data_IF_721818803073
#
_entry.id   IF_721818803073
#
_cell.length_a   1.000
_cell.length_b   1.000
_cell.length_c   1.000
_cell.angle_alpha   90.00
_cell.angle_beta   90.00
_cell.angle_gamma   90.00
#
_symmetry.space_group_name_H-M   'P 1'
#
loop_
_entity.id
_entity.type
_entity.pdbx_description
1 polymer ?
#
# COMPACT_ATOMS: atom_id res chain seq x y z
N UNK A 1 -22.12 -39.69 16.87
CA UNK A 1 -21.46 -39.27 18.19
C UNK A 1 -21.28 -37.46 17.79
N UNK A 2 -21.59 -36.94 18.49
CA UNK A 2 -22.15 -35.53 18.95
C UNK A 2 -20.92 -34.61 19.87
N UNK A 3 -20.52 -33.89 19.18
CA UNK A 3 -19.90 -33.07 20.11
C UNK A 3 -18.41 -32.20 19.44
N UNK A 4 -18.52 -30.93 19.43
CA UNK A 4 -18.50 -29.49 19.20
C UNK A 4 -18.67 -28.87 18.23
N UNK A 5 -20.09 -27.80 18.88
CA UNK A 5 -20.55 -26.91 17.76
C UNK A 5 -20.65 -26.05 19.16
N UNK A 6 -19.56 -25.85 19.74
CA UNK A 6 -20.09 -24.51 20.73
C UNK A 6 -19.72 -23.54 21.67
N UNK A 7 -18.30 -23.27 20.85
CA UNK A 7 -17.45 -21.89 20.52
C UNK A 7 -17.18 -21.08 19.55
N UNK A 8 -18.18 -20.71 18.93
CA UNK A 8 -18.06 -19.73 18.20
C UNK A 8 -19.44 -18.60 18.36
N UNK A 9 -19.90 -18.74 19.16
CA UNK A 9 -21.40 -17.81 19.46
C UNK A 9 -20.79 -16.74 20.81
N UNK A 10 -19.89 -16.61 21.31
CA UNK A 10 -19.62 -15.94 22.46
C UNK A 10 -18.66 -14.54 21.77
N UNK A 11 -18.02 -14.93 20.44
CA UNK A 11 -17.31 -13.28 19.78
C UNK A 11 -18.05 -12.04 19.18
N UNK A 12 -19.32 -12.54 19.46
CA UNK A 12 -20.23 -11.92 18.33
C UNK A 12 -21.15 -10.89 19.49
N UNK A 13 -21.05 -10.71 20.58
CA UNK A 13 -21.85 -9.80 21.25
C UNK A 13 -20.97 -9.18 22.19
N UNK A 14 -20.16 -8.43 21.82
CA UNK A 14 -19.34 -7.86 22.38
C UNK A 14 -19.01 -6.10 21.72
N UNK A 15 -19.27 -6.31 20.42
CA UNK A 15 -19.13 -4.64 19.64
C UNK A 15 -20.42 -4.04 19.27
N UNK A 16 -21.51 -4.57 19.55
CA UNK A 16 -22.62 -3.46 20.15
C UNK A 16 -23.02 -2.80 21.04
N UNK A 17 -22.19 -1.80 21.63
CA UNK A 17 -22.37 -0.87 22.85
C UNK A 17 -21.08 0.01 22.87
N UNK A 18 -21.00 1.27 22.03
CA UNK A 18 -20.64 1.96 22.08
C UNK A 18 -20.76 3.59 20.23
N UNK A 19 -21.84 4.50 21.04
CA UNK A 19 -21.36 5.69 20.17
C UNK A 19 -21.69 5.64 19.00
N UNK A 20 -22.93 6.38 18.21
CA UNK A 20 -23.44 6.98 17.02
C UNK A 20 -22.68 8.05 16.55
N UNK A 21 -21.81 8.15 15.63
CA UNK A 21 -21.46 9.67 14.86
C UNK A 21 -22.68 10.27 14.31
N UNK A 22 -22.39 11.46 14.82
CA UNK A 22 -23.15 12.65 14.44
C UNK A 22 -22.66 12.93 12.76
N UNK A 23 -24.31 12.09 11.78
CA UNK A 23 -23.61 12.44 10.41
C UNK A 23 -24.50 13.94 10.83
N UNK A 24 -23.29 14.68 10.15
CA UNK A 24 -23.88 16.51 9.64
C UNK A 24 -24.40 16.42 8.15
N UNK A 25 -25.36 16.21 7.59
CA UNK A 25 -26.08 15.90 6.30
C UNK A 25 -25.81 17.51 6.01
N UNK A 26 -24.47 17.61 5.20
CA UNK A 26 -25.17 19.28 4.03
C UNK A 26 -25.45 18.82 2.82
N UNK A 27 -26.45 19.09 2.95
CA UNK A 27 -27.68 19.78 1.88
C UNK A 27 -27.21 21.18 1.31
N UNK A 28 -27.06 20.57 -0.24
CA UNK A 28 -26.77 21.96 -1.03
C UNK A 28 -28.02 21.78 -1.90
N UNK A 29 -28.82 23.08 -1.08
CA UNK A 29 -30.01 23.74 -2.21
C UNK A 29 -30.00 24.50 -3.05
N UNK A 30 -29.84 23.80 -4.49
CA UNK A 30 -30.32 24.58 -5.66
C UNK A 30 -30.84 25.67 -5.73
N UNK A 31 -31.20 27.00 -5.24
CA UNK A 31 -32.45 28.01 -5.49
C UNK A 31 -32.13 28.34 -6.71
N UNK A 32 -32.88 28.18 -7.95
CA UNK A 32 -32.91 29.36 -8.58
C UNK A 32 -33.74 30.42 -8.91
N UNK A 33 -33.72 31.50 -8.90
CA UNK A 33 -34.74 32.73 -9.70
C UNK A 33 -33.63 33.99 -9.82
N UNK A 34 -33.46 34.53 -10.56
CA UNK A 34 -33.58 36.04 -11.43
C UNK A 34 -32.75 37.35 -10.75
N UNK A 35 -32.18 38.10 -11.25
CA UNK A 35 -31.62 39.17 -11.05
C UNK A 35 -33.30 40.14 -11.48
N UNK A 36 -32.45 41.41 -10.34
CA UNK A 36 -32.00 42.68 -11.44
C UNK A 36 -31.15 43.68 -10.76
N UNK A 37 -29.83 44.10 -11.62
CA UNK A 37 -29.48 45.17 -11.01
C UNK A 37 -28.58 45.83 -10.58
N UNK A 38 -27.38 45.96 -11.18
CA UNK A 38 -26.19 46.89 -11.06
C UNK A 38 -26.08 47.99 -9.52
N UNK A 39 -25.29 47.83 -8.86
CA UNK A 39 -24.32 48.72 -7.86
C UNK A 39 -23.37 48.03 -7.95
N UNK A 40 -22.17 48.98 -7.72
CA UNK A 40 -20.49 48.21 -8.16
C UNK A 40 -20.10 48.65 -6.10
N UNK A 41 -20.18 47.63 -5.62
CA UNK A 41 -19.63 47.50 -4.33
C UNK A 41 -18.41 47.42 -4.00
N UNK A 42 -17.40 48.26 -3.58
CA UNK A 42 -16.12 48.21 -3.92
C UNK A 42 -15.22 46.78 -2.54
N UNK A 43 -14.26 47.09 -3.91
CA UNK A 43 -13.90 45.81 -3.36
C UNK A 43 -13.21 45.82 -2.01
N UNK A 44 -13.50 44.32 -1.66
CA UNK A 44 -12.98 43.89 -0.38
C UNK A 44 -11.21 44.33 -0.15
N UNK A 45 -10.94 45.75 0.48
CA UNK A 45 -9.71 45.68 0.48
C UNK A 45 -9.10 44.56 1.60
N UNK A 46 -8.49 43.60 0.81
CA UNK A 46 -7.66 42.38 1.23
C UNK A 46 -6.66 42.94 2.29
N UNK A 47 -7.05 42.74 3.47
CA UNK A 47 -6.07 43.28 4.84
C UNK A 47 -4.89 42.03 4.21
N UNK A 48 -3.81 42.23 3.67
CA UNK A 48 -2.51 41.87 3.37
C UNK A 48 -1.76 41.08 4.66
N UNK A 49 -2.32 40.12 5.01
CA UNK A 49 -1.10 39.03 5.70
C UNK A 49 -0.12 39.44 6.10
N UNK A 50 0.60 39.77 6.61
CA UNK A 50 2.28 40.41 6.56
C UNK A 50 3.16 39.33 5.82
N UNK A 51 3.58 39.33 4.90
CA UNK A 51 4.37 38.65 4.00
C UNK A 51 5.67 38.58 5.09
N UNK A 52 5.36 37.36 5.96
CA UNK A 52 6.31 36.86 6.77
C UNK A 52 7.58 36.13 5.34
N UNK A 53 8.76 37.13 5.29
CA UNK A 53 10.05 36.69 4.61
C UNK A 53 9.86 35.85 3.42
N UNK A 54 11.37 35.84 2.93
CA UNK A 54 11.14 34.90 1.44
C UNK A 54 10.53 33.53 2.02
N UNK A 55 9.63 32.68 1.06
CA UNK A 55 9.09 31.72 1.15
C UNK A 55 9.83 30.87 -0.05
N UNK A 56 10.55 30.05 0.07
CA UNK A 56 10.84 29.01 -0.59
C UNK A 56 10.45 27.75 -0.89
N UNK A 57 9.91 27.52 -1.82
CA UNK A 57 8.79 26.42 -2.44
C UNK A 57 10.09 25.02 -2.61
N UNK A 58 9.79 24.19 -2.25
CA UNK A 58 10.60 22.89 -2.44
C UNK A 58 9.43 21.75 -3.30
N UNK A 59 9.95 21.41 -4.45
CA UNK A 59 9.08 20.22 -5.06
C UNK A 59 9.21 19.02 -4.70
N UNK A 60 8.53 18.45 -4.22
CA UNK A 60 8.80 16.76 -3.77
C UNK A 60 7.84 15.93 -4.89
N UNK A 61 8.17 14.65 -5.29
CA UNK A 61 7.48 13.77 -6.50
C UNK A 61 7.67 12.58 -5.70
N UNK A 62 6.88 11.65 -5.38
CA UNK A 62 7.11 10.14 -5.12
C UNK A 62 6.28 9.59 -6.57
N UNK A 63 7.41 8.36 -6.76
CA UNK A 63 7.34 7.60 -7.60
C UNK A 63 7.20 5.89 -7.23
N UNK A 64 6.47 5.26 -8.04
CA UNK A 64 6.51 3.66 -7.67
C UNK A 64 6.24 3.56 -8.68
N UNK A 65 8.08 2.57 -8.87
CA UNK A 65 8.74 2.28 -10.38
C UNK A 65 8.39 0.84 -10.86
N UNK A 66 9.15 -0.11 -9.75
CA UNK A 66 9.34 -1.41 -9.76
C UNK A 66 9.12 -2.28 -8.32
N UNK A 67 8.82 -3.86 -8.09
CA UNK A 67 8.31 -4.41 -6.85
C UNK A 67 9.69 -4.67 -6.13
N UNK A 68 10.65 -4.23 -6.76
CA UNK A 68 12.05 -4.52 -5.75
C UNK A 68 13.28 -3.49 -6.58
N UNK A 69 13.70 -2.91 -5.18
CA UNK A 69 15.14 -2.27 -6.00
C UNK A 69 16.60 -2.93 -5.22
N UNK A 70 17.37 -3.24 -5.99
CA UNK A 70 18.50 -3.73 -5.68
C UNK A 70 19.68 -1.97 -4.78
N UNK A 71 19.15 -1.96 -3.44
CA UNK A 71 19.62 -1.20 -3.05
C UNK A 71 21.18 -0.79 -2.63
N UNK A 72 22.12 -2.01 -2.68
CA UNK A 72 23.68 -2.38 -2.83
C UNK A 72 24.15 -1.92 -3.97
N UNK A 73 23.03 -1.85 -5.13
CA UNK A 73 23.85 -1.44 -6.15
C UNK A 73 23.75 -0.27 -6.69
N UNK A 74 22.89 0.12 -6.18
CA UNK A 74 22.62 1.69 -6.12
C UNK A 74 23.80 2.52 -5.16
N UNK A 75 23.97 2.21 -3.92
CA UNK A 75 24.86 2.23 -3.12
C UNK A 75 26.33 2.31 -3.89
N UNK A 76 26.43 1.25 -4.45
CA UNK A 76 28.40 1.23 -5.51
C UNK A 76 28.00 2.02 -6.28
N UNK A 77 27.12 2.36 -7.25
CA UNK A 77 27.27 3.23 -8.49
C UNK A 77 27.36 4.58 -7.88
N UNK A 78 26.92 5.06 -6.45
CA UNK A 78 26.58 6.29 -6.22
C UNK A 78 27.31 6.78 -4.74
N UNK A 79 28.49 5.84 -4.58
CA UNK A 79 29.18 5.67 -3.06
C UNK A 79 29.50 7.94 -2.66
N UNK A 80 29.91 8.36 -4.11
CA UNK A 80 29.97 9.69 -3.20
C UNK A 80 28.92 10.94 -2.95
N UNK A 81 27.46 10.60 -3.70
CA UNK A 81 26.37 11.14 -3.20
C UNK A 81 25.21 10.37 -2.03
N UNK A 82 25.90 9.14 -1.36
CA UNK A 82 25.16 8.82 -0.31
C UNK A 82 25.29 9.32 1.25
N UNK A 83 24.39 9.96 1.53
CA UNK A 83 23.75 10.50 2.43
C UNK A 83 24.13 9.37 4.32
N UNK A 84 25.16 9.44 4.86
CA UNK A 84 24.87 8.17 5.78
C UNK A 84 23.96 8.35 6.69
N UNK A 85 23.65 7.19 6.89
CA UNK A 85 22.22 6.88 7.73
C UNK A 85 22.43 7.35 9.17
N UNK A 86 21.39 8.02 9.87
CA UNK A 86 21.26 8.57 11.54
C UNK A 86 21.11 7.38 12.47
N UNK A 87 21.52 6.25 12.29
CA UNK A 87 21.20 5.06 13.29
C UNK A 87 21.35 3.84 12.08
N UNK A 88 21.79 3.07 13.38
CA UNK A 88 22.17 1.63 13.01
C UNK A 88 21.23 0.51 12.62
N UNK A 89 20.42 0.93 12.37
CA UNK A 89 19.61 0.22 11.97
C UNK A 89 19.63 -0.14 10.28
N UNK A 90 19.33 -1.23 9.81
CA UNK A 90 19.46 -1.51 8.44
C UNK A 90 18.52 -0.71 7.87
N UNK A 91 18.51 -0.06 6.68
CA UNK A 91 17.64 0.89 6.68
C UNK A 91 17.04 0.22 4.93
N UNK A 92 15.91 -0.10 5.09
CA UNK A 92 15.15 -0.41 3.96
C UNK A 92 15.27 0.96 2.47
N UNK A 93 16.00 1.79 2.76
CA UNK A 93 16.16 2.62 1.99
C UNK A 93 17.62 3.25 1.65
N UNK A 94 17.70 4.04 0.87
CA UNK A 94 18.73 4.74 0.42
C UNK A 94 18.70 6.20 0.32
N UNK A 95 19.22 7.10 0.82
CA UNK A 95 19.46 8.39 0.55
C UNK A 95 20.79 9.10 -0.36
N UNK A 96 20.17 9.55 -1.18
CA UNK A 96 21.50 10.07 -2.36
C UNK A 96 21.13 11.77 -1.73
N UNK A 97 22.29 12.95 -1.93
CA UNK A 97 22.25 14.58 -2.00
C UNK A 97 23.17 14.58 -3.34
N UNK A 98 22.34 15.42 -4.04
CA UNK A 98 23.02 15.84 -5.96
C UNK A 98 23.70 17.19 -5.39
N UNK A 99 24.75 18.00 -5.29
CA UNK A 99 24.83 19.06 -4.67
C UNK A 99 25.76 19.76 -6.24
N UNK A 100 25.62 20.57 -6.36
CA UNK A 100 26.35 21.70 -8.08
C UNK A 100 27.33 22.08 -7.22
N UNK A 101 27.98 21.47 -6.19
CA UNK A 101 29.35 22.24 -5.53
C UNK A 101 30.35 21.76 -5.00
N UNK A 102 31.48 21.68 -4.78
CA UNK A 102 32.39 20.60 -4.12
C UNK A 102 31.97 20.87 -2.79
N UNK A 103 31.40 19.98 -2.05
CA UNK A 103 31.39 20.22 -0.83
C UNK A 103 32.51 20.18 -0.21
N UNK A 104 33.73 19.60 -0.32
CA UNK A 104 35.42 19.36 -0.09
C UNK A 104 36.11 20.50 0.01
N UNK A 105 36.13 21.47 -0.95
CA UNK A 105 36.07 22.85 -0.62
C UNK A 105 35.69 24.13 0.50
N UNK A 106 34.31 23.39 1.18
CA UNK A 106 33.99 24.03 2.43
C UNK A 106 34.58 23.58 3.51
N UNK A 107 35.22 23.94 4.72
CA UNK A 107 35.83 23.60 5.70
C UNK A 107 34.34 22.95 6.42
N UNK A 108 34.88 22.34 7.93
CA UNK A 108 33.93 21.31 8.78
C UNK A 108 33.24 22.24 9.55
N UNK A 109 31.42 22.51 9.13
CA UNK A 109 31.26 23.19 9.96
C UNK A 109 30.12 23.86 9.07
N UNK A 110 30.37 23.78 7.23
CA UNK A 110 29.34 24.58 6.89
C UNK A 110 28.13 23.41 6.72
N UNK A 111 27.08 23.77 7.34
CA UNK A 111 25.47 23.72 7.25
C UNK A 111 24.96 23.56 5.70
N UNK A 112 24.87 22.77 5.05
CA UNK A 112 24.34 22.66 3.49
C UNK A 112 22.75 22.93 3.61
N UNK A 113 21.94 24.03 3.25
CA UNK A 113 20.92 23.90 3.51
C UNK A 113 20.17 23.24 1.90
N UNK A 114 19.01 22.80 2.69
CA UNK A 114 18.67 21.50 1.43
C UNK A 114 18.03 21.91 0.33
N UNK A 115 17.67 23.11 0.66
CA UNK A 115 17.04 23.92 -0.49
C UNK A 115 18.28 24.46 -1.68
N UNK A 116 19.30 23.82 -1.44
CA UNK A 116 20.66 24.44 -2.52
C UNK A 116 20.63 23.08 -2.62
N UNK A 117 20.41 22.16 -2.30
CA UNK A 117 21.01 20.17 -2.80
C UNK A 117 19.76 19.83 -3.76
N UNK A 118 19.62 18.95 -4.22
CA UNK A 118 18.86 17.65 -5.11
C UNK A 118 19.19 16.21 -3.95
N UNK A 119 17.39 16.09 -4.10
CA UNK A 119 17.87 14.81 -3.05
C UNK A 119 16.83 13.56 -3.48
N UNK A 120 17.46 12.34 -3.45
CA UNK A 120 16.48 11.26 -3.90
C UNK A 120 16.93 10.63 -2.83
N UNK A 121 15.19 9.83 -2.29
CA UNK A 121 15.71 8.63 -1.34
C UNK A 121 15.06 7.62 -2.12
N UNK A 122 15.90 6.69 -2.15
CA UNK A 122 14.71 4.74 -2.66
C UNK A 122 14.97 4.35 -1.55
N UNK A 123 13.99 3.36 -1.84
CA UNK A 123 13.53 2.38 -0.42
C UNK A 123 13.18 0.95 -1.73
N UNK A 124 13.80 -0.07 -0.87
CA UNK A 124 13.86 -1.33 -1.50
C UNK A 124 12.56 -1.66 -2.15
N UNK A 125 11.52 -1.60 -1.61
CA UNK A 125 9.91 -2.08 -2.28
C UNK A 125 9.46 -1.25 -3.55
N UNK A 126 10.54 -0.47 -3.83
CA UNK A 126 10.16 0.11 -5.37
C UNK A 126 9.96 1.62 -5.61
N UNK A 127 9.71 2.18 -4.57
CA UNK A 127 9.75 3.74 -4.16
C UNK A 127 10.84 4.51 -4.38
N UNK A 128 10.84 5.51 -4.99
CA UNK A 128 11.79 6.40 -5.38
C UNK A 128 10.95 8.09 -5.08
N UNK A 129 11.67 8.60 -3.84
CA UNK A 129 10.74 10.06 -3.78
C UNK A 129 12.08 11.44 -4.05
N UNK A 130 11.57 12.40 -4.64
CA UNK A 130 12.66 13.20 -5.20
C UNK A 130 12.73 14.51 -4.71
N UNK A 131 13.44 15.45 -4.33
CA UNK A 131 13.50 16.85 -3.66
C UNK A 131 13.85 17.56 -3.93
N UNK A 132 13.59 18.90 -4.54
CA UNK A 132 14.15 20.00 -5.53
C UNK A 132 14.71 19.50 -7.02
N UNK A 133 13.60 18.49 -7.29
CA UNK A 133 13.92 18.14 -8.81
C UNK A 133 12.91 18.73 -9.23
N UNK A 134 13.38 19.63 -11.29
CA UNK A 134 12.86 19.90 -11.73
C UNK A 134 12.02 19.14 -12.58
N UNK A 135 10.67 19.19 -13.55
CA UNK A 135 10.59 18.06 -14.13
C UNK A 135 11.37 17.44 -15.63
N UNK A 136 11.92 18.77 -15.70
CA UNK A 136 12.78 18.03 -16.96
C UNK A 136 13.72 17.44 -16.44
N UNK A 137 14.38 16.74 -15.19
CA UNK A 137 15.42 16.88 -14.84
C UNK A 137 15.04 14.89 -14.27
N UNK A 138 13.81 15.13 -13.73
CA UNK A 138 13.09 13.54 -13.34
C UNK A 138 13.58 12.23 -13.91
N UNK A 139 13.26 12.03 -15.16
CA UNK A 139 13.97 11.43 -15.89
C UNK A 139 15.30 10.46 -15.59
N UNK A 140 16.32 11.63 -15.44
CA UNK A 140 17.74 11.41 -15.18
C UNK A 140 17.93 10.92 -14.31
N UNK A 141 17.27 11.00 -13.13
CA UNK A 141 17.49 10.34 -11.78
C UNK A 141 16.70 9.18 -11.65
N UNK A 142 15.58 8.84 -12.33
CA UNK A 142 14.95 7.57 -12.64
C UNK A 142 15.54 6.77 -13.19
N UNK A 143 16.16 7.23 -14.31
CA UNK A 143 16.59 6.04 -14.77
C UNK A 143 18.20 5.47 -13.82
N UNK A 144 18.36 5.99 -12.99
CA UNK A 144 19.78 6.04 -12.00
C UNK A 144 19.01 4.50 -11.14
N UNK A 145 18.39 4.56 -10.88
CA UNK A 145 17.07 3.42 -10.04
C UNK A 145 17.01 2.54 -11.35
N UNK A 146 16.10 2.68 -12.35
CA UNK A 146 15.29 1.87 -12.91
C UNK A 146 16.84 0.80 -13.67
N UNK A 147 18.10 1.19 -13.72
CA UNK A 147 19.32 0.51 -13.67
C UNK A 147 19.22 -0.87 -12.57
N UNK A 148 19.25 -0.67 -11.26
CA UNK A 148 18.89 -1.91 -10.40
C UNK A 148 17.64 -1.90 -10.02
N UNK A 149 16.82 -2.28 -10.90
CA UNK A 149 14.97 -2.12 -10.10
C UNK A 149 14.85 -3.29 -10.58
N UNK A 150 13.94 -4.27 -10.40
CA UNK A 150 13.43 -5.41 -10.69
C UNK A 150 11.85 -5.54 -10.96
N UNK A 151 11.00 -6.15 -11.71
CA UNK A 151 9.78 -5.94 -11.62
C UNK A 151 9.56 -4.47 -12.03
N UNK A 152 10.29 -3.73 -13.28
CA UNK A 152 9.73 -2.67 -13.52
C UNK A 152 8.14 -2.65 -13.91
N UNK A 153 7.54 -1.91 -13.94
CA UNK A 153 5.69 -1.43 -14.04
C UNK A 153 5.81 -0.81 -15.34
N UNK A 154 4.61 -0.80 -16.15
CA UNK A 154 4.34 -0.46 -17.64
C UNK A 154 4.12 0.92 -17.13
N UNK A 155 3.15 1.30 -16.31
CA UNK A 155 2.95 2.79 -16.01
C UNK A 155 2.91 2.74 -14.22
N UNK A 156 4.41 3.55 -14.25
CA UNK A 156 4.39 4.56 -13.31
C UNK A 156 3.89 5.16 -12.12
N UNK A 157 3.06 4.75 -11.21
CA UNK A 157 2.75 5.44 -9.96
C UNK A 157 3.53 7.33 -9.50
N UNK A 158 3.15 7.88 -9.81
CA UNK A 158 3.48 9.53 -9.36
C UNK A 158 2.39 10.64 -8.62
N UNK A 159 3.26 10.56 -7.77
CA UNK A 159 2.28 11.47 -6.18
C UNK A 159 3.23 13.08 -6.33
N UNK A 160 3.00 14.21 -6.59
CA UNK A 160 3.48 15.20 -6.51
C UNK A 160 3.19 16.01 -4.77
N UNK A 161 4.31 16.62 -4.54
CA UNK A 161 3.68 17.45 -3.11
C UNK A 161 5.36 18.57 -2.83
N UNK A 162 4.73 19.40 -1.76
CA UNK A 162 5.42 20.77 -2.01
C UNK A 162 5.86 20.78 -0.19
N UNK A 163 7.48 21.24 -0.26
CA UNK A 163 7.59 21.95 1.23
C UNK A 163 8.01 22.98 0.78
N UNK A 164 7.11 24.00 1.88
CA UNK A 164 7.80 25.35 1.72
C UNK A 164 8.47 25.93 3.23
N UNK A 165 9.85 26.26 2.90
CA UNK A 165 10.79 26.62 3.99
C UNK A 165 10.21 27.73 4.90
N UNK A 166 9.83 28.73 5.71
CA UNK A 166 9.85 29.74 6.47
C UNK A 166 10.48 29.69 7.45
N UNK A 167 11.80 30.24 7.79
CA UNK A 167 12.54 30.22 9.29
C UNK A 167 11.48 31.19 10.16
N UNK A 168 11.22 32.11 9.66
CA UNK A 168 10.28 32.82 10.98
C UNK A 168 9.05 32.38 11.37
N UNK A 169 8.49 30.91 10.80
CA UNK A 169 7.32 30.35 11.68
C UNK A 169 7.38 30.15 13.10
N UNK A 170 6.50 30.10 13.91
CA UNK A 170 6.23 30.36 15.27
C UNK A 170 6.69 28.59 15.56
N UNK A 171 5.85 27.88 15.19
CA UNK A 171 5.67 26.38 15.41
C UNK A 171 6.92 25.67 14.48
N UNK A 172 6.98 24.04 15.02
CA UNK A 172 7.78 23.64 14.02
C UNK A 172 7.55 23.13 12.46
N UNK A 173 6.01 23.31 12.65
CA UNK A 173 5.42 22.75 11.09
C UNK A 173 4.11 23.54 11.16
N UNK A 174 3.41 23.68 9.96
CA UNK A 174 2.38 23.62 9.40
C UNK A 174 1.70 23.17 8.10
N UNK A 175 0.81 22.49 8.61
CA UNK A 175 -0.16 21.53 7.54
C UNK A 175 -0.58 22.80 6.55
N UNK A 176 -1.07 22.00 5.10
CA UNK A 176 -1.53 22.64 4.39
C UNK A 176 -2.11 21.62 2.80
N UNK A 177 -3.20 22.08 2.32
CA UNK A 177 -3.36 21.24 0.78
C UNK A 177 -2.54 20.29 0.41
N UNK A 178 -1.51 19.67 0.21
CA UNK A 178 -0.84 19.02 -0.62
C UNK A 178 0.30 19.70 -0.55
N UNK A 179 0.51 20.47 0.97
CA UNK A 179 2.33 21.14 0.95
C UNK A 179 2.36 20.71 2.94
N UNK A 180 3.55 21.04 2.95
CA UNK A 180 4.08 21.27 4.30
C UNK A 180 4.76 22.70 4.70
N UNK A 181 4.46 23.49 5.56
CA UNK A 181 5.22 24.18 5.76
C UNK A 181 5.99 24.32 6.96
N UNK A 182 7.62 24.05 7.14
CA UNK A 182 8.67 24.07 7.92
C UNK A 182 9.52 25.14 8.14
N UNK A 183 10.00 25.29 9.53
CA UNK A 183 11.17 26.31 9.99
C UNK A 183 12.57 26.15 9.12
N UNK A 184 12.99 24.58 8.34
CA UNK A 184 14.05 24.29 7.95
C UNK A 184 14.09 22.84 7.08
N UNK A 185 14.36 22.88 6.19
CA UNK A 185 14.18 21.00 5.83
C UNK A 185 15.89 20.76 6.05
N UNK A 186 15.53 19.37 6.85
CA UNK A 186 17.08 18.93 6.98
C UNK A 186 16.80 17.71 6.71
N UNK A 187 18.32 16.69 6.68
CA UNK A 187 18.16 15.25 5.61
C UNK A 187 17.24 14.55 6.83
N UNK A 188 17.07 14.76 7.78
CA UNK A 188 16.46 14.04 8.80
C UNK A 188 14.67 14.14 8.40
N UNK A 189 14.28 14.99 8.31
CA UNK A 189 12.93 15.94 7.63
C UNK A 189 12.99 15.09 6.02
N UNK A 190 13.63 15.34 5.56
CA UNK A 190 13.57 14.53 3.98
C UNK A 190 13.36 12.92 4.38
N UNK A 191 14.18 12.19 5.17
CA UNK A 191 14.09 10.83 4.99
C UNK A 191 12.52 10.36 5.82
N UNK A 192 12.01 11.58 6.67
CA UNK A 192 11.19 11.13 7.37
C UNK A 192 9.49 11.22 5.76
N UNK A 193 10.00 12.36 5.46
CA UNK A 193 9.08 12.79 4.34
C UNK A 193 8.93 11.78 3.32
N UNK A 194 10.21 11.84 2.96
CA UNK A 194 10.28 10.78 1.95
C UNK A 194 9.89 8.92 2.02
N UNK A 195 10.12 8.70 3.58
CA UNK A 195 9.53 7.62 4.04
C UNK A 195 7.65 7.39 3.89
N UNK A 196 7.27 8.50 4.51
CA UNK A 196 5.30 8.14 4.38
C UNK A 196 4.58 8.60 2.76
N UNK A 197 5.70 9.72 2.06
CA UNK A 197 5.15 9.25 0.54
C UNK A 197 5.54 7.94 -0.54
N UNK A 198 6.91 7.77 0.12
CA UNK A 198 7.00 6.37 -0.40
C UNK A 198 6.07 5.32 -0.02
N UNK A 199 5.82 5.30 1.17
CA UNK A 199 5.13 3.62 1.41
C UNK A 199 3.58 4.61 0.86
N UNK A 200 2.88 5.93 0.67
CA UNK A 200 1.73 5.89 0.73
C UNK A 200 1.78 5.58 -0.82
N UNK A 201 2.62 6.42 -1.80
CA UNK A 201 2.55 5.61 -3.60
C UNK A 201 2.89 4.19 -3.70
N UNK A 202 3.42 3.44 -2.99
CA UNK A 202 3.64 1.78 -2.56
C UNK A 202 2.15 1.07 -2.72
N UNK A 203 1.51 1.63 -1.18
CA UNK A 203 0.03 1.00 -0.73
C UNK A 203 -0.64 1.73 -1.88
N UNK A 204 -0.74 2.38 -2.79
CA UNK A 204 -1.87 2.67 -4.12
C UNK A 204 -1.60 1.61 -4.76
N UNK A 205 -0.53 1.36 -5.12
CA UNK A 205 0.26 0.44 -6.01
C UNK A 205 -0.83 -1.06 -5.90
N UNK A 206 -0.33 -1.83 -4.25
CA UNK A 206 -1.28 -2.78 -3.59
C UNK A 206 -2.23 -2.81 -3.73
N UNK A 207 -3.04 -1.66 -3.15
CA UNK A 207 -4.64 -1.49 -3.30
C UNK A 207 -5.22 -1.79 -4.41
N UNK A 208 -4.61 -1.42 -5.41
CA UNK A 208 -5.00 -1.89 -7.02
C UNK A 208 -5.11 -3.05 -7.34
N UNK A 209 -3.76 -3.72 -7.13
CA UNK A 209 -3.29 -5.38 -7.08
C UNK A 209 -4.52 -5.94 -6.82
N UNK A 210 -5.00 -5.33 -4.76
CA UNK A 210 -5.87 -6.32 -4.26
C UNK A 210 -7.10 -6.10 -4.74
N UNK A 211 -7.94 -4.83 -5.19
CA UNK A 211 -8.82 -5.16 -5.76
C UNK A 211 -9.08 -5.61 -7.05
N UNK A 212 -8.18 -5.92 -7.65
CA UNK A 212 -8.14 -6.79 -8.68
C UNK A 212 -8.15 -8.28 -8.58
N UNK A 213 -7.82 -8.82 -7.59
CA UNK A 213 -8.30 -10.35 -6.95
C UNK A 213 -9.74 -10.26 -6.44
N UNK A 214 -10.12 -9.28 -5.97
CA UNK A 214 -11.27 -9.43 -4.66
C UNK A 214 -12.31 -9.47 -6.00
N UNK A 215 -12.22 -8.74 -7.15
CA UNK A 215 -13.22 -8.32 -8.73
C UNK A 215 -13.11 -9.96 -9.15
N UNK A 216 -12.04 -10.41 -9.17
CA UNK A 216 -11.52 -12.27 -9.86
C UNK A 216 -12.44 -12.90 -8.62
N UNK A 217 -12.44 -12.99 -7.53
CA UNK A 217 -12.94 -13.55 -6.65
C UNK A 217 -14.26 -13.49 -6.46
N UNK A 218 -14.85 -12.28 -6.84
CA UNK A 218 -16.36 -12.00 -7.01
C UNK A 218 -17.07 -12.26 -7.86
N UNK A 219 -16.20 -12.31 -9.22
CA UNK A 219 -17.05 -12.96 -10.44
C UNK A 219 -16.88 -14.43 -10.39
N UNK A 220 -15.69 -15.17 -9.20
CA UNK A 220 -15.84 -16.81 -9.02
C UNK A 220 -17.12 -16.96 -8.72
N UNK A 221 -17.80 -16.26 -7.33
CA UNK A 221 -18.89 -16.26 -6.32
C UNK A 221 -20.01 -16.51 -7.51
N UNK A 222 -20.42 -14.83 -8.10
CA UNK A 222 -21.39 -14.99 -9.33
C UNK A 222 -21.70 -15.61 -10.26
N UNK A 223 -20.17 -16.44 -10.43
CA UNK A 223 -20.55 -17.60 -11.23
C UNK A 223 -21.19 -18.53 -10.89
N UNK A 224 -20.78 -19.47 -9.60
CA UNK A 224 -21.70 -20.23 -8.48
C UNK A 224 -22.80 -19.72 -8.31
N UNK A 225 -23.06 -18.73 -8.02
CA UNK A 225 -24.71 -18.46 -7.39
C UNK A 225 -25.49 -18.48 -8.99
N UNK A 226 -24.93 -18.62 -9.99
CA UNK A 226 -26.08 -18.83 -11.55
C UNK A 226 -25.71 -20.17 -12.13
N UNK A 227 -24.71 -20.71 -11.47
CA UNK A 227 -24.80 -22.27 -11.76
C UNK A 227 -24.82 -23.40 -10.99
N UNK A 228 -24.83 -22.91 -9.84
CA UNK A 228 -24.76 -23.55 -8.72
C UNK A 228 -23.74 -24.74 -8.50
N UNK A 229 -22.63 -24.32 -9.65
CA UNK A 229 -21.44 -25.14 -9.00
C UNK A 229 -20.42 -24.71 -9.57
N UNK A 230 -18.74 -24.97 -8.91
CA UNK A 230 -17.86 -24.28 -9.20
C UNK A 230 -17.04 -25.24 -10.47
N UNK A 231 -16.71 -24.28 -11.71
CA UNK A 231 -16.27 -24.87 -12.71
C UNK A 231 -14.58 -24.58 -12.99
N UNK A 232 -13.78 -23.94 -12.16
CA UNK A 232 -12.63 -23.33 -12.30
C UNK A 232 -11.63 -24.76 -12.19
N UNK A 233 -10.72 -24.22 -13.24
CA UNK A 233 -9.96 -25.16 -13.21
C UNK A 233 -8.42 -25.24 -11.84
N UNK A 234 -8.28 -26.18 -11.62
CA UNK A 234 -7.50 -26.31 -10.17
C UNK A 234 -5.87 -25.48 -10.62
N UNK A 235 -5.67 -25.63 -11.38
CA UNK A 235 -4.32 -24.75 -12.24
C UNK A 235 -4.81 -23.01 -11.61
N UNK A 236 -6.06 -22.83 -12.43
CA UNK A 236 -6.18 -21.33 -12.03
C UNK A 236 -6.30 -20.63 -10.46
N UNK A 237 -7.52 -21.75 -10.00
CA UNK A 237 -7.53 -21.24 -8.49
C UNK A 237 -5.94 -21.45 -7.75
N UNK A 238 -4.75 -22.36 -8.04
CA UNK A 238 -3.51 -22.21 -7.42
C UNK A 238 -2.82 -21.19 -8.00
N UNK A 239 -2.89 -20.65 -8.92
CA UNK A 239 -2.44 -19.11 -9.77
C UNK A 239 -2.88 -18.11 -8.87
N UNK A 240 -3.89 -18.35 -8.39
CA UNK A 240 -4.55 -16.83 -7.56
C UNK A 240 -4.50 -17.19 -6.49
N UNK A 241 -4.03 -18.05 -5.53
CA UNK A 241 -3.76 -18.62 -4.73
C UNK A 241 -1.93 -18.19 -4.40
N UNK A 242 -1.44 -18.10 -5.10
CA UNK A 242 0.03 -18.29 -5.64
C UNK A 242 0.03 -16.29 -5.44
N UNK A 243 -0.79 -15.90 -6.49
CA UNK A 243 -0.98 -14.17 -6.70
C UNK A 243 -1.07 -13.63 -5.30
N UNK A 244 -2.11 -13.94 -5.01
CA UNK A 244 -2.44 -13.26 -3.54
C UNK A 244 -1.77 -13.30 -2.38
N UNK A 245 -0.60 -14.62 -1.96
CA UNK A 245 -0.23 -15.09 -0.83
C UNK A 245 1.18 -14.00 -1.16
N UNK A 246 1.58 -13.43 -2.32
CA UNK A 246 2.97 -12.78 -2.93
C UNK A 246 2.42 -11.44 -2.71
N UNK A 247 1.30 -11.14 -3.28
CA UNK A 247 1.06 -9.95 -3.15
C UNK A 247 0.65 -9.44 -1.56
N UNK A 248 0.45 -10.32 -0.49
CA UNK A 248 0.25 -10.29 1.03
C UNK A 248 1.42 -9.68 1.31
N UNK A 249 2.46 -10.97 1.24
CA UNK A 249 4.33 -11.13 1.86
C UNK A 249 4.92 -9.63 1.34
N UNK A 250 4.48 -8.71 -0.24
CA UNK A 250 5.26 -7.87 -0.44
C UNK A 250 4.51 -6.83 0.20
N UNK A 251 3.34 -6.83 0.64
CA UNK A 251 2.54 -5.88 1.49
C UNK A 251 3.15 -5.63 2.93
N UNK A 252 3.53 -6.65 3.44
CA UNK A 252 4.08 -7.20 4.92
C UNK A 252 5.37 -6.89 5.00
N UNK A 253 6.02 -7.67 4.28
CA UNK A 253 7.57 -7.31 4.06
C UNK A 253 8.19 -6.44 3.68
N UNK A 254 7.49 -6.11 2.95
CA UNK A 254 8.67 -4.56 2.31
C UNK A 254 8.13 -3.47 2.31
N UNK A 255 7.09 -3.45 2.84
CA UNK A 255 6.69 -1.78 2.61
C UNK A 255 6.76 -0.95 4.02
N UNK A 256 6.90 -1.85 5.20
CA UNK A 256 7.22 -1.67 6.63
C UNK A 256 6.16 -0.57 7.07
N UNK A 257 4.87 -1.03 6.51
CA UNK A 257 3.65 0.15 7.17
C UNK A 257 3.97 0.25 8.82
N UNK A 258 3.89 -0.96 9.33
CA UNK A 258 4.45 -1.45 10.81
C UNK A 258 5.43 -0.75 11.32
N UNK A 259 6.48 -0.26 10.52
CA UNK A 259 7.49 0.20 11.35
C UNK A 259 7.10 1.70 12.10
N UNK A 260 7.37 1.50 12.88
CA UNK A 260 8.00 3.42 13.30
C UNK A 260 9.22 3.64 12.63
N UNK A 261 9.11 5.31 11.99
CA UNK A 261 10.55 5.34 11.78
C UNK A 261 10.89 5.88 13.41
N UNK A 262 12.57 5.74 12.97
CA UNK A 262 13.27 5.68 14.42
C UNK A 262 13.67 7.05 14.44
N UNK A 263 13.92 7.80 13.66
CA UNK A 263 14.11 9.03 13.49
C UNK A 263 12.66 9.79 13.98
N UNK A 264 11.71 9.82 14.37
CA UNK A 264 10.42 10.15 14.80
C UNK A 264 10.16 9.57 15.97
N UNK A 265 10.72 8.86 16.32
CA UNK A 265 11.10 8.77 18.08
C UNK A 265 12.12 9.51 18.84
N UNK A 266 12.96 9.60 18.29
CA UNK A 266 14.10 10.27 18.61
C UNK A 266 14.24 12.13 19.00
N UNK A 267 13.07 12.76 18.58
CA UNK A 267 12.61 13.71 18.01
C UNK A 267 11.41 14.10 18.14
N UNK A 268 10.52 15.16 18.67
CA UNK A 268 9.39 15.53 18.87
C UNK A 268 8.84 16.27 17.51
N UNK A 269 9.58 16.80 16.99
CA UNK A 269 9.32 17.54 15.75
C UNK A 269 9.34 16.75 14.55
N UNK A 270 9.95 15.93 14.37
CA UNK A 270 9.86 14.76 13.75
C UNK A 270 8.75 13.60 13.76
N UNK A 271 8.41 13.61 14.78
CA UNK A 271 7.17 12.93 15.16
C UNK A 271 6.08 13.26 14.87
N UNK A 272 6.04 14.75 15.19
CA UNK A 272 4.81 15.95 14.43
C UNK A 272 4.56 15.55 13.17
N UNK A 273 5.82 15.86 12.22
CA UNK A 273 5.70 15.90 10.97
C UNK A 273 5.14 14.16 10.16
N UNK A 274 5.94 13.18 10.63
CA UNK A 274 5.62 11.95 10.63
C UNK A 274 3.79 11.79 10.42
N UNK A 275 3.86 11.90 12.07
CA UNK A 275 1.99 11.53 12.32
C UNK A 275 1.58 12.38 11.73
N UNK A 276 1.22 13.89 11.27
CA UNK A 276 0.55 14.56 10.32
C UNK A 276 0.72 14.10 8.49
N UNK A 277 1.47 13.71 8.31
CA UNK A 277 1.77 13.02 6.72
C UNK A 277 1.37 11.71 6.71
N UNK A 278 0.86 10.77 7.68
CA UNK A 278 0.32 9.56 7.34
C UNK A 278 -0.91 9.82 7.65
N UNK A 279 -1.78 10.92 8.46
CA UNK A 279 -3.23 11.38 8.74
C UNK A 279 -3.38 11.94 7.21
N UNK A 280 -2.59 12.88 6.67
CA UNK A 280 -2.80 13.51 5.46
C UNK A 280 -2.89 12.37 4.35
N UNK A 281 -2.00 11.42 4.57
CA UNK A 281 -2.23 10.80 3.19
C UNK A 281 -3.29 9.28 3.87
N UNK A 282 -3.96 9.42 4.90
CA UNK A 282 -4.86 8.32 5.25
C UNK A 282 -4.32 6.98 5.59
N UNK A 283 -2.41 7.20 5.69
CA UNK A 283 -2.46 5.43 5.36
C UNK A 283 -2.61 4.57 6.03
N UNK A 284 -2.91 4.66 7.35
CA UNK A 284 -3.68 3.72 8.54
C UNK A 284 -4.46 3.53 7.73
N UNK A 285 -5.98 3.92 7.57
CA UNK A 285 -6.84 3.83 7.24
C UNK A 285 -7.13 2.97 5.57
N UNK A 286 -6.25 3.37 4.60
CA UNK A 286 -6.14 2.91 3.47
C UNK A 286 -5.44 1.56 3.74
N UNK A 287 -4.54 1.23 4.78
CA UNK A 287 -4.07 -0.20 5.13
C UNK A 287 -4.85 -0.87 5.78
N UNK A 288 -5.75 -0.32 6.91
CA UNK A 288 -7.17 -1.10 7.30
C UNK A 288 -7.99 -1.50 6.37
N UNK A 289 -8.32 -0.75 5.28
CA UNK A 289 -9.30 -1.28 4.07
C UNK A 289 -8.83 -2.43 2.96
N UNK A 290 -7.18 -2.18 2.66
CA UNK A 290 -6.22 -3.21 2.03
C UNK A 290 -6.38 -5.15 3.20
N UNK A 291 -6.43 -4.64 4.31
CA UNK A 291 -5.97 -6.12 4.73
C UNK A 291 -7.25 -6.53 5.57
N UNK A 292 -8.10 -5.91 5.01
CA UNK A 292 -9.74 -6.36 4.91
C UNK A 292 -10.37 -7.11 3.87
N UNK A 293 -9.87 -6.51 2.95
CA UNK A 293 -9.99 -7.02 1.40
C UNK A 293 -9.26 -8.16 1.21
N UNK A 294 -8.09 -7.93 1.74
CA UNK A 294 -7.14 -9.54 1.45
C UNK A 294 -7.74 -10.56 2.57
N UNK A 295 -8.32 -10.36 4.19
CA UNK A 295 -9.03 -11.56 4.63
C UNK A 295 -9.97 -11.99 3.45
N UNK A 296 -10.89 -11.13 3.15
CA UNK A 296 -11.71 -11.29 2.00
C UNK A 296 -11.54 -12.54 1.41
N UNK A 297 -10.10 -12.07 0.65
CA UNK A 297 -9.70 -12.66 -0.29
C UNK A 297 -8.95 -14.23 0.21
N UNK A 298 -8.32 -14.50 1.56
CA UNK A 298 -8.18 -15.33 1.59
C UNK A 298 -9.16 -16.57 2.16
N UNK A 299 -10.46 -16.18 2.99
CA UNK A 299 -11.17 -17.02 2.97
C UNK A 299 -11.89 -17.44 2.23
N UNK A 300 -12.24 -16.91 0.64
CA UNK A 300 -12.69 -17.05 -0.72
C UNK A 300 -11.69 -18.15 -0.95
N UNK A 301 -10.24 -18.27 -1.15
CA UNK A 301 -9.61 -19.27 -1.35
C UNK A 301 -9.50 -20.36 -0.40
N UNK A 302 -9.38 -20.16 0.97
CA UNK A 302 -10.01 -21.71 1.63
C UNK A 302 -11.32 -22.08 1.33
N UNK A 303 -12.35 -21.31 1.25
CA UNK A 303 -13.93 -22.11 1.11
C UNK A 303 -13.61 -22.74 -0.87
N UNK A 304 -12.57 -21.95 -1.64
CA UNK A 304 -12.51 -22.91 -2.62
C UNK A 304 -11.89 -23.92 -2.86
N UNK A 305 -11.16 -24.03 -2.12
CA UNK A 305 -9.95 -25.53 -1.75
C UNK A 305 -10.46 -26.44 -1.18
N UNK A 306 -11.66 -26.11 -0.26
CA UNK A 306 -12.30 -26.98 0.90
C UNK A 306 -13.56 -27.75 -0.41
N UNK A 307 -14.58 -27.11 -1.49
CA UNK A 307 -14.90 -27.15 -2.31
C UNK A 307 -14.46 -27.93 -3.14
N UNK A 308 -12.81 -28.02 -3.52
CA UNK A 308 -11.95 -28.82 -4.94
C UNK A 308 -11.58 -29.94 -3.67
N UNK A 309 -11.33 -30.16 -2.51
CA UNK A 309 -11.36 -30.88 -2.20
C UNK A 309 -11.95 -32.32 -1.60
N UNK A 310 -13.62 -31.76 -1.48
CA UNK A 310 -15.03 -32.56 -1.20
C UNK A 310 -14.82 -33.17 -2.49
N UNK A 311 -14.77 -32.87 -3.52
CA UNK A 311 -15.36 -33.41 -5.00
C UNK A 311 -14.42 -34.58 -5.56
N UNK A 312 -13.23 -34.27 -4.67
CA UNK A 312 -12.37 -35.49 -5.20
C UNK A 312 -12.36 -37.03 -4.08
N UNK A 313 -13.05 -36.43 -2.71
CA UNK A 313 -13.62 -37.23 -2.22
C UNK A 313 -15.15 -38.24 -2.55
N UNK A 314 -15.53 -37.67 -2.98
CA UNK A 314 -16.80 -38.18 -3.77
C UNK A 314 -16.40 -38.88 -4.96
N UNK A 315 -15.85 -38.60 -5.45
CA UNK A 315 -15.32 -39.48 -6.77
C UNK A 315 -14.35 -40.79 -6.28
N UNK A 316 -13.72 -41.22 -5.13
CA UNK A 316 -13.24 -42.04 -4.48
C UNK A 316 -14.07 -42.49 -3.84
N UNK A 317 -15.35 -41.69 -3.09
CA UNK A 317 -16.49 -42.86 -2.63
C UNK A 317 -17.23 -43.85 -3.36
N UNK A 318 -17.33 -42.86 -4.73
CA UNK A 318 -17.83 -43.57 -5.68
C UNK A 318 -17.46 -44.85 -6.41
N UNK A 319 -15.92 -44.64 -6.60
CA UNK A 319 -15.24 -46.10 -7.25
C UNK A 319 -15.26 -46.88 -6.11
N UNK A 320 -15.02 -46.92 -4.58
CA UNK A 320 -15.23 -47.70 -3.48
C UNK A 320 -16.82 -48.73 -3.52
N UNK A 321 -17.76 -47.93 -3.66
CA UNK A 321 -18.79 -48.80 -4.49
C UNK A 321 -19.40 -48.85 -5.25
N UNK A 322 -18.68 -48.65 -6.42
CA UNK A 322 -18.46 -49.26 -7.66
C UNK A 322 -17.56 -50.86 -7.57
N UNK A 323 -16.67 -50.39 -6.42
CA UNK A 323 -15.70 -51.89 -6.89
C UNK A 323 -16.81 -52.66 -5.61
N UNK A 324 -16.75 -52.43 -4.61
CA UNK A 324 -17.87 -53.13 -3.77
C UNK A 324 -18.91 -53.97 -4.12
N UNK A 325 -19.95 -53.15 -5.29
CA UNK A 325 -20.99 -53.76 -5.93
C UNK A 325 -20.35 -54.65 -7.02
N UNK A 326 -19.47 -54.74 -7.72
CA UNK A 326 -18.83 -55.67 -8.33
C UNK A 326 -18.23 -57.00 -7.83
N UNK A 327 -17.58 -57.34 -6.60
CA UNK A 327 -17.40 -57.74 -5.65
C UNK A 327 -18.59 -58.70 -5.33
N UNK A 328 -20.01 -58.21 -4.81
CA UNK A 328 -20.86 -58.79 -4.48
C UNK A 328 -21.49 -59.42 -5.76
N UNK A 329 -22.01 -58.74 -6.78
CA UNK A 329 -22.17 -59.54 -7.92
C UNK A 329 -21.28 -61.17 -8.32
N UNK A 330 -20.02 -60.76 -8.39
CA UNK A 330 -19.20 -61.76 -8.36
C UNK A 330 -19.38 -63.06 -7.75
N UNK A 331 -19.29 -62.25 -6.33
CA UNK A 331 -20.23 -63.41 -4.96
C UNK A 331 -20.81 -64.22 -5.31
N UNK A 332 -22.05 -63.18 -5.69
CA UNK A 332 -23.45 -63.77 -6.16
C UNK A 332 -23.86 -65.02 -6.93
N UNK A 333 -22.78 -64.45 -8.29
CA UNK A 333 -22.86 -65.56 -9.37
C UNK A 333 -21.79 -66.77 -9.05
N UNK A 334 -20.79 -66.84 -8.73
CA UNK A 334 -20.17 -68.20 -7.37
C UNK A 334 -21.12 -69.10 -6.82
N UNK A 335 -22.03 -68.29 -6.18
CA UNK A 335 -22.83 -68.82 -5.18
C UNK A 335 -24.05 -69.70 -6.27
N UNK A 336 -24.78 -68.85 -7.45
CA UNK A 336 -25.37 -69.55 -8.21
C UNK A 336 -24.68 -70.76 -9.36
N UNK A 337 -23.47 -70.71 -9.69
CA UNK A 337 -22.86 -71.54 -10.23
C UNK A 337 -22.86 -72.79 -9.22
N UNK A 338 -22.01 -72.87 -7.86
CA UNK A 338 -21.55 -73.37 -6.97
C UNK A 338 -22.61 -74.17 -6.77
N UNK A 339 -24.31 -73.56 -6.72
CA UNK A 339 -25.95 -74.43 -6.96
C UNK A 339 -26.37 -75.36 -7.88
N UNK A 340 -25.74 -74.81 -8.86
CA UNK A 340 -26.35 -75.93 -10.12
C UNK A 340 -25.12 -76.51 -10.35
N UNK A 341 -24.10 -76.61 -9.80
CA UNK A 341 -23.26 -77.98 -9.98
C UNK A 341 -23.21 -79.07 -9.47
N UNK A 342 -24.27 -79.08 -7.74
CA UNK A 342 -24.53 -79.25 -6.74
C UNK A 342 -25.81 -79.95 -7.04
N UNK A 343 -27.16 -79.98 -7.69
CA UNK A 343 -28.12 -80.19 -8.04
C UNK A 343 -27.58 -81.25 -9.46
#
# INVERSE_FOLDING_TARGET
>A
MGGRWRTLSLFYNRITSSSKPHFSSFNRSISLAAAPSEIPDPDPIELGAPELGPCVKIPVKAYFLSTSINLKGIQADNHRNIVPPSSRSSSNYVALRFCDFNLDSYGPGFHVKASNCRYMVVYQYGSAVLFNIEDHEVEIYLELVKRHASGLLREMRKDDYAIKEKPLLVEDMQGGPDYIVLKSLDTDGIRIIGSVLGQSIALDYFVSQVDGLVEEFAGINRGMEKTGTFTMDKKKLLQLVGKANSNLADVILKVGLFERSEIAWRDAKYAQIYEYLREEYEVAQRFGNLDFKLKFVEHNIHFLQEVLQNRKSDFLEWCIIGLLTIENVLSLYEILHASNTVS
#
